data_IF_458636342333
#
_entry.id   IF_458636342333
#
_cell.length_a   1.000
_cell.length_b   1.000
_cell.length_c   1.000
_cell.angle_alpha   90.00
_cell.angle_beta   90.00
_cell.angle_gamma   90.00
#
_symmetry.space_group_name_H-M   'P 1'
#
loop_
_entity.id
_entity.type
_entity.pdbx_description
1 polymer ?
#
# COMPACT_ATOMS: atom_id res chain seq x y z
N UNK A 1 1.26 -53.16 9.09
CA UNK A 1 0.83 -51.57 9.69
C UNK A 1 1.79 -51.45 10.31
N UNK A 2 2.19 -50.13 9.19
CA UNK A 2 3.44 -49.12 9.14
C UNK A 2 2.64 -47.92 9.57
N UNK A 3 2.60 -47.32 10.86
CA UNK A 3 2.15 -46.04 11.44
C UNK A 3 2.96 -44.75 10.48
N UNK A 4 1.99 -44.12 9.18
CA UNK A 4 2.47 -43.04 8.51
C UNK A 4 2.48 -41.87 10.03
N UNK A 5 3.65 -41.73 10.40
CA UNK A 5 4.10 -40.43 11.68
C UNK A 5 3.65 -39.29 10.44
N UNK A 6 2.70 -38.65 10.72
CA UNK A 6 2.22 -36.94 10.50
C UNK A 6 3.16 -36.42 11.43
N UNK A 7 3.71 -35.94 11.34
CA UNK A 7 4.95 -35.02 11.15
C UNK A 7 4.31 -33.85 11.26
N UNK A 8 3.57 -33.15 12.24
CA UNK A 8 3.23 -31.92 12.57
C UNK A 8 4.35 -30.61 12.19
N UNK A 9 4.35 -30.28 11.06
CA UNK A 9 5.33 -29.45 10.76
C UNK A 9 5.25 -28.36 11.37
N UNK A 10 6.34 -27.89 13.07
CA UNK A 10 5.74 -27.10 13.66
C UNK A 10 6.69 -25.87 12.61
N UNK A 11 5.54 -24.92 13.14
CA UNK A 11 5.78 -23.50 12.34
C UNK A 11 7.49 -23.35 12.79
N UNK A 12 7.73 -22.42 11.62
CA UNK A 12 9.63 -22.48 11.70
C UNK A 12 9.83 -21.65 12.99
N UNK A 13 11.14 -21.86 13.32
CA UNK A 13 11.27 -20.69 14.61
C UNK A 13 11.73 -19.14 14.41
N UNK A 14 10.81 -18.05 14.53
CA UNK A 14 11.84 -16.72 14.66
C UNK A 14 12.95 -16.83 14.02
N UNK A 15 13.87 -17.54 14.69
CA UNK A 15 15.35 -16.93 14.31
C UNK A 15 16.00 -17.22 13.48
N UNK A 16 14.81 -18.07 12.12
CA UNK A 16 15.54 -18.05 11.05
C UNK A 16 15.27 -17.26 10.29
N UNK A 17 14.52 -16.19 10.62
CA UNK A 17 14.51 -14.71 9.54
C UNK A 17 15.46 -14.13 10.06
N UNK A 18 16.06 -14.40 11.13
CA UNK A 18 16.98 -13.40 11.53
C UNK A 18 18.59 -13.92 11.77
N UNK A 19 19.04 -14.92 10.76
CA UNK A 19 20.27 -15.57 11.30
C UNK A 19 21.62 -15.43 9.92
N UNK A 20 22.08 -15.11 10.05
CA UNK A 20 23.42 -14.85 9.42
C UNK A 20 23.26 -13.81 7.73
N UNK A 21 23.47 -13.92 6.48
CA UNK A 21 22.93 -13.42 5.64
C UNK A 21 21.33 -13.15 5.13
N UNK A 22 20.56 -13.84 5.83
CA UNK A 22 19.23 -13.76 5.75
C UNK A 22 18.82 -12.35 6.92
N UNK A 23 19.48 -12.68 8.03
CA UNK A 23 19.45 -11.58 9.09
C UNK A 23 19.62 -10.40 8.10
N UNK A 24 20.57 -10.34 8.09
CA UNK A 24 21.09 -8.74 7.38
C UNK A 24 19.94 -8.76 6.29
N UNK A 25 19.72 -9.16 4.87
CA UNK A 25 18.13 -8.84 4.13
C UNK A 25 17.31 -8.54 5.37
N UNK A 26 16.68 -9.56 5.93
CA UNK A 26 15.69 -8.92 6.57
C UNK A 26 15.79 -7.66 7.43
N UNK A 27 16.51 -7.07 7.61
CA UNK A 27 17.04 -5.91 8.49
C UNK A 27 17.02 -4.83 7.77
N UNK A 28 18.00 -5.15 6.42
CA UNK A 28 17.63 -4.19 5.32
C UNK A 28 16.27 -3.78 4.53
N UNK A 29 15.76 -4.80 4.50
CA UNK A 29 14.00 -4.85 4.09
C UNK A 29 13.46 -4.03 4.62
N UNK A 30 13.53 -4.13 6.31
CA UNK A 30 12.57 -4.05 7.77
C UNK A 30 12.79 -2.35 7.74
N UNK A 31 14.09 -1.77 7.26
CA UNK A 31 14.37 -0.46 7.25
C UNK A 31 14.38 0.18 6.08
N UNK A 32 14.14 0.11 5.06
CA UNK A 32 13.77 0.21 4.06
C UNK A 32 12.29 0.41 3.65
N UNK A 33 11.80 -0.24 4.21
CA UNK A 33 10.04 -0.20 3.91
C UNK A 33 9.38 0.72 5.30
N UNK A 34 10.36 0.22 6.42
CA UNK A 34 10.19 1.41 7.33
C UNK A 34 10.01 3.21 7.24
N UNK A 35 11.29 3.17 6.65
CA UNK A 35 11.60 4.27 6.10
C UNK A 35 10.63 5.30 5.00
N UNK A 36 10.32 4.42 4.10
CA UNK A 36 9.76 4.61 3.19
C UNK A 36 7.76 5.13 3.74
N UNK A 37 8.04 4.68 5.18
CA UNK A 37 6.69 4.47 5.68
C UNK A 37 6.43 5.83 6.65
N UNK A 38 7.72 5.72 7.86
CA UNK A 38 7.51 7.13 8.40
C UNK A 38 7.39 8.22 7.64
N UNK A 39 8.64 8.26 6.22
CA UNK A 39 8.45 9.40 6.05
C UNK A 39 7.34 9.90 5.32
N UNK A 40 6.65 9.20 4.10
CA UNK A 40 5.15 9.45 3.91
C UNK A 40 4.41 9.89 5.20
N UNK A 41 4.58 9.19 6.35
CA UNK A 41 3.62 10.59 7.29
C UNK A 41 4.64 11.76 7.89
N UNK A 42 5.43 11.72 7.67
CA UNK A 42 6.29 13.01 8.41
C UNK A 42 6.09 14.29 7.39
N UNK A 43 6.08 13.72 6.37
CA UNK A 43 5.47 14.67 5.34
C UNK A 43 4.15 15.06 5.26
N UNK A 44 3.31 14.32 5.69
CA UNK A 44 1.70 15.17 6.07
C UNK A 44 2.08 15.95 7.07
N UNK A 45 2.68 15.87 8.23
CA UNK A 45 3.02 16.58 9.38
C UNK A 45 3.27 17.62 9.20
N UNK A 46 4.36 17.80 8.17
CA UNK A 46 5.35 18.56 8.16
C UNK A 46 4.66 19.71 6.86
N UNK A 47 3.83 18.76 5.58
CA UNK A 47 3.22 20.18 4.64
C UNK A 47 2.92 21.32 4.81
N UNK A 48 2.27 21.48 5.91
CA UNK A 48 1.88 23.28 6.49
C UNK A 48 2.76 24.13 6.65
N UNK A 49 3.71 23.45 7.30
CA UNK A 49 5.16 24.01 7.83
C UNK A 49 6.10 24.29 6.02
N UNK A 50 5.98 23.29 5.03
CA UNK A 50 6.49 23.81 3.82
C UNK A 50 5.51 24.89 3.34
N UNK A 51 4.07 24.81 2.88
CA UNK A 51 3.20 25.59 2.41
C UNK A 51 3.56 27.03 2.83
N UNK A 52 3.72 27.25 4.51
CA UNK A 52 3.79 28.92 4.82
C UNK A 52 5.34 29.03 4.44
N UNK A 53 6.42 28.23 4.18
CA UNK A 53 7.80 28.34 3.61
C UNK A 53 7.91 28.70 1.77
N UNK A 54 7.68 28.09 1.02
CA UNK A 54 7.74 28.10 -0.34
C UNK A 54 6.33 28.90 -1.02
N UNK A 55 5.19 29.26 -0.22
CA UNK A 55 4.01 29.26 -1.02
C UNK A 55 3.42 28.06 -1.42
N UNK A 56 2.57 28.23 -2.68
CA UNK A 56 2.09 27.52 -3.79
C UNK A 56 0.98 26.59 -2.97
N UNK A 57 -0.11 27.02 -1.94
CA UNK A 57 -0.89 26.22 -2.21
C UNK A 57 -1.98 25.45 -2.80
N UNK A 58 -1.94 25.80 -4.11
CA UNK A 58 -2.81 24.90 -5.36
C UNK A 58 -1.42 23.83 -5.64
N UNK A 59 -0.63 23.91 -5.25
CA UNK A 59 0.09 22.20 -5.89
C UNK A 59 0.35 21.89 -4.45
N UNK A 60 -0.37 22.12 -2.83
CA UNK A 60 -0.25 21.53 -1.75
C UNK A 60 -0.59 19.90 -1.54
N UNK A 61 -1.63 19.97 -2.88
CA UNK A 61 -2.37 17.94 -2.71
C UNK A 61 -1.38 17.40 -3.91
N UNK A 62 -0.69 18.08 -4.55
CA UNK A 62 0.26 17.50 -5.54
C UNK A 62 1.72 16.92 -4.71
N UNK A 63 2.24 17.27 -3.88
CA UNK A 63 3.01 16.65 -3.09
C UNK A 63 2.57 15.09 -2.92
N UNK A 64 1.40 14.60 -2.58
CA UNK A 64 1.24 13.28 -2.39
C UNK A 64 0.55 12.47 -4.19
N UNK A 65 0.04 13.70 -4.76
CA UNK A 65 -0.37 12.70 -6.21
C UNK A 65 0.90 12.06 -6.98
N UNK A 66 1.71 13.53 -6.94
CA UNK A 66 3.31 13.43 -7.53
C UNK A 66 4.23 11.96 -7.33
N UNK A 67 3.77 11.54 -5.98
CA UNK A 67 5.09 10.41 -5.62
C UNK A 67 3.73 9.00 -6.04
N UNK A 68 2.91 9.61 -5.99
CA UNK A 68 2.02 7.91 -6.00
C UNK A 68 1.68 7.70 -7.62
N UNK A 69 1.69 8.46 -8.61
CA UNK A 69 1.18 8.42 -10.03
C UNK A 69 2.54 8.38 -10.30
N UNK A 70 4.08 8.62 -10.08
CA UNK A 70 5.23 8.20 -10.59
C UNK A 70 5.79 6.52 -9.82
N UNK A 71 5.16 6.48 -8.17
CA UNK A 71 5.46 5.26 -8.08
C UNK A 71 4.55 4.02 -8.75
N UNK A 72 3.21 4.30 -9.43
CA UNK A 72 2.32 3.33 -10.36
C UNK A 72 2.67 3.26 -12.06
N UNK A 73 3.31 4.65 -12.09
CA UNK A 73 4.18 4.40 -13.65
C UNK A 73 5.51 3.38 -13.17
N UNK A 74 6.11 3.69 -12.56
CA UNK A 74 7.30 2.71 -12.51
C UNK A 74 7.09 1.55 -11.68
N UNK A 75 5.81 0.63 -11.29
CA UNK A 75 5.91 -0.69 -10.74
C UNK A 75 5.98 -1.77 -11.69
N UNK A 76 5.68 -1.34 -13.19
CA UNK A 76 5.08 -2.63 -13.83
C UNK A 76 7.00 -2.82 -14.50
N UNK A 77 7.62 -1.37 -14.53
CA UNK A 77 8.78 -1.54 -14.83
C UNK A 77 10.00 -2.15 -14.19
N UNK A 78 10.00 -1.66 -13.08
CA UNK A 78 10.82 -2.02 -11.78
C UNK A 78 10.61 -4.15 -11.62
N UNK A 79 9.35 -4.34 -12.12
CA UNK A 79 8.68 -5.75 -11.35
C UNK A 79 9.70 -6.38 -13.21
N UNK A 80 9.70 -6.21 -14.18
CA UNK A 80 10.17 -6.76 -14.90
C UNK A 80 11.62 -6.10 -15.28
N UNK A 81 12.31 -5.32 -14.73
CA UNK A 81 13.65 -5.04 -14.69
C UNK A 81 14.08 -5.82 -13.73
N UNK A 82 13.30 -6.35 -12.27
CA UNK A 82 13.76 -7.23 -11.33
C UNK A 82 14.16 -8.59 -11.90
N UNK A 83 13.12 -8.98 -12.68
CA UNK A 83 13.01 -10.75 -13.31
C UNK A 83 14.31 -10.63 -14.23
N UNK A 84 14.57 -9.22 -15.37
CA UNK A 84 15.72 -9.72 -16.25
C UNK A 84 17.03 -9.04 -15.59
N UNK A 85 17.35 -8.01 -14.34
CA UNK A 85 18.55 -7.61 -14.28
C UNK A 85 19.14 -7.95 -13.00
N UNK A 86 17.96 -8.52 -12.26
CA UNK A 86 17.98 -9.25 -10.71
C UNK A 86 17.79 -8.14 -9.64
N UNK A 87 17.00 -8.19 -8.92
CA UNK A 87 17.02 -7.37 -7.51
C UNK A 87 17.95 -6.39 -6.91
N UNK A 88 19.46 -6.90 -7.20
CA UNK A 88 20.37 -6.15 -6.46
C UNK A 88 20.51 -4.77 -7.64
N UNK A 89 20.37 -4.95 -8.77
CA UNK A 89 20.51 -3.83 -10.33
C UNK A 89 19.37 -2.68 -9.61
N UNK A 90 17.67 -2.85 -9.58
CA UNK A 90 16.90 -2.60 -9.23
C UNK A 90 17.25 -1.75 -7.93
N UNK A 91 17.38 -2.59 -6.81
CA UNK A 91 17.38 -2.12 -5.53
C UNK A 91 18.56 -0.68 -5.88
N UNK A 92 19.91 -0.97 -6.61
CA UNK A 92 20.62 0.28 -6.69
C UNK A 92 19.71 1.17 -7.41
N UNK A 93 19.52 1.33 -8.48
CA UNK A 93 18.51 2.40 -9.47
C UNK A 93 17.38 3.04 -8.34
N UNK A 94 16.60 1.88 -7.68
CA UNK A 94 15.49 2.55 -6.93
C UNK A 94 16.02 3.25 -5.92
N UNK A 95 17.20 3.06 -4.82
CA UNK A 95 17.73 3.97 -3.99
C UNK A 95 18.17 4.94 -4.52
N UNK A 96 18.68 4.96 -5.35
CA UNK A 96 19.34 6.31 -6.01
C UNK A 96 18.04 7.36 -6.80
N UNK A 97 17.40 6.92 -7.36
CA UNK A 97 16.34 7.99 -7.29
C UNK A 97 15.61 8.34 -6.23
N UNK A 98 15.21 7.36 -5.26
CA UNK A 98 14.67 7.80 -3.98
C UNK A 98 15.40 8.88 -3.35
N UNK A 99 17.03 8.46 -3.07
CA UNK A 99 17.56 9.06 -2.54
C UNK A 99 17.78 10.82 -3.11
N UNK A 100 18.33 11.04 -4.50
CA UNK A 100 18.10 12.21 -5.09
C UNK A 100 16.51 13.07 -4.70
N UNK A 101 15.72 11.99 -5.13
CA UNK A 101 14.21 12.79 -4.84
C UNK A 101 14.33 13.53 -3.28
N UNK A 102 15.01 12.70 -2.24
CA UNK A 102 14.95 13.26 -0.41
C UNK A 102 16.07 14.58 -0.76
N UNK A 103 16.88 14.75 -1.49
CA UNK A 103 17.83 15.56 -1.45
C UNK A 103 17.51 16.85 -2.32
N UNK A 104 16.97 16.59 -3.83
CA UNK A 104 16.18 17.48 -4.20
C UNK A 104 15.15 18.11 -3.41
N UNK A 105 13.91 17.37 -2.79
CA UNK A 105 13.00 18.00 -1.79
C UNK A 105 13.86 18.85 -0.71
N UNK A 106 14.98 18.31 -0.18
CA UNK A 106 15.42 19.27 0.94
C UNK A 106 16.02 20.52 0.54
N UNK A 107 16.39 20.57 -0.68
CA UNK A 107 17.15 21.87 -1.58
C UNK A 107 16.10 22.31 -2.04
N UNK A 108 14.68 22.37 -1.97
CA UNK A 108 13.68 22.96 -2.96
C UNK A 108 13.70 24.21 -2.91
N UNK A 109 13.51 25.30 -3.39
CA UNK A 109 13.36 26.47 -3.44
C UNK A 109 12.17 27.09 -3.78
N UNK A 110 10.95 25.96 -4.32
CA UNK A 110 9.72 26.70 -4.06
C UNK A 110 8.84 25.39 -4.41
N UNK A 111 7.45 25.50 -4.31
CA UNK A 111 6.75 23.98 -3.95
C UNK A 111 6.58 22.84 -5.18
N UNK A 112 6.71 24.15 -6.42
CA UNK A 112 6.73 23.11 -8.06
C UNK A 112 7.98 22.13 -8.10
N UNK A 113 8.96 22.59 -7.17
CA UNK A 113 10.43 22.12 -7.31
C UNK A 113 10.06 21.08 -6.18
N UNK A 114 9.75 21.31 -5.23
CA UNK A 114 9.15 20.22 -4.24
C UNK A 114 8.59 19.18 -4.86
N UNK A 115 7.29 19.24 -5.90
CA UNK A 115 6.54 18.50 -6.51
C UNK A 115 7.32 17.33 -7.33
N UNK A 116 8.35 17.92 -8.28
CA UNK A 116 9.32 17.59 -9.05
C UNK A 116 9.79 16.73 -8.24
N UNK A 117 10.56 16.72 -7.21
CA UNK A 117 11.21 16.28 -6.30
C UNK A 117 10.62 14.91 -5.33
N UNK A 118 9.57 15.01 -5.26
CA UNK A 118 8.64 14.14 -5.18
C UNK A 118 8.10 13.41 -5.80
N UNK A 119 8.00 13.76 -7.17
CA UNK A 119 7.81 12.45 -8.33
C UNK A 119 8.82 11.65 -8.92
N UNK A 120 10.41 11.98 -8.61
CA UNK A 120 11.58 11.56 -8.74
C UNK A 120 11.70 10.43 -7.46
N UNK A 121 11.13 11.11 -6.51
CA UNK A 121 11.25 10.07 -5.58
C UNK A 121 10.60 9.12 -5.15
N UNK A 122 9.03 9.40 -5.86
CA UNK A 122 8.29 8.00 -6.18
C UNK A 122 8.80 7.21 -7.44
N UNK A 123 9.38 7.29 -8.05
CA UNK A 123 9.89 6.77 -9.47
C UNK A 123 11.21 5.53 -8.37
N UNK A 124 11.83 5.97 -7.10
CA UNK A 124 12.49 4.95 -6.28
C UNK A 124 11.49 4.44 -5.25
N UNK A 125 10.47 5.18 -4.59
CA UNK A 125 9.42 4.36 -3.91
C UNK A 125 9.33 3.41 -4.46
N UNK A 126 8.18 2.98 -5.66
CA UNK A 126 7.69 2.50 -6.52
C UNK A 126 8.49 1.09 -6.82
N UNK A 127 9.69 1.81 -7.20
CA UNK A 127 10.75 0.83 -7.34
C UNK A 127 10.99 -0.16 -6.18
N UNK A 128 11.01 0.68 -5.05
CA UNK A 128 11.67 -0.16 -3.37
C UNK A 128 10.79 -1.40 -3.22
N UNK A 129 9.28 -0.89 -3.49
CA UNK A 129 8.47 -1.73 -2.69
C UNK A 129 8.22 -3.12 -3.91
N UNK A 130 8.54 -2.97 -4.80
CA UNK A 130 8.33 -4.16 -5.93
C UNK A 130 9.50 -5.06 -5.79
N UNK A 131 10.82 -4.82 -5.68
CA UNK A 131 11.83 -5.32 -5.60
C UNK A 131 12.15 -5.77 -4.50
N UNK A 132 11.26 -5.17 -3.06
CA UNK A 132 11.61 -5.83 -1.71
C UNK A 132 10.64 -7.16 -1.56
N UNK A 133 8.91 -7.09 -2.44
CA UNK A 133 8.29 -8.32 -2.50
C UNK A 133 9.34 -9.29 -3.14
N UNK A 134 9.67 -9.05 -4.64
CA UNK A 134 10.35 -10.27 -5.50
C UNK A 134 11.50 -10.19 -4.84
N UNK A 135 12.23 -9.61 -3.63
CA UNK A 135 13.17 -10.37 -2.97
C UNK A 135 13.13 -11.52 -1.99
N UNK A 136 11.68 -11.00 -1.76
CA UNK A 136 11.24 -12.41 0.03
C UNK A 136 11.22 -13.19 -1.22
N UNK A 137 10.49 -13.46 -2.63
CA UNK A 137 9.85 -14.38 -3.10
C UNK A 137 10.99 -14.91 -3.76
N UNK A 138 12.38 -14.63 -4.39
CA UNK A 138 13.02 -14.89 -4.54
C UNK A 138 14.39 -15.71 -3.75
N UNK A 139 14.44 -15.38 -2.74
CA UNK A 139 15.32 -15.61 -1.97
C UNK A 139 14.87 -16.45 -0.09
N UNK A 140 14.01 -16.37 0.43
CA UNK A 140 13.46 -16.72 1.23
C UNK A 140 12.51 -18.51 0.87
N UNK A 141 12.84 -19.24 1.67
CA UNK A 141 11.96 -20.60 1.52
C UNK A 141 11.04 -20.37 1.76
N UNK A 142 9.53 -21.39 1.24
CA UNK A 142 8.25 -20.58 1.00
C UNK A 142 7.34 -20.57 2.52
N UNK A 143 7.94 -21.60 3.54
CA UNK A 143 7.82 -21.76 4.92
C UNK A 143 7.79 -20.85 5.73
N UNK A 144 8.64 -19.73 5.45
CA UNK A 144 9.16 -18.66 5.97
C UNK A 144 8.63 -17.18 5.33
N UNK A 145 8.33 -17.53 4.68
CA UNK A 145 7.93 -16.17 3.78
C UNK A 145 6.45 -15.43 4.68
N UNK A 146 5.69 -16.49 5.03
CA UNK A 146 4.45 -15.15 5.91
C UNK A 146 5.06 -14.88 7.11
N UNK A 147 5.83 -15.10 7.76
CA UNK A 147 6.29 -14.71 8.43
C UNK A 147 7.21 -13.21 8.38
N UNK A 148 7.96 -12.86 7.04
CA UNK A 148 8.80 -12.23 6.63
C UNK A 148 7.52 -10.66 6.05
N UNK A 149 7.21 -11.77 5.33
CA UNK A 149 5.75 -10.47 5.13
C UNK A 149 4.89 -9.80 6.49
N UNK A 150 4.97 -10.79 7.33
CA UNK A 150 3.80 -10.01 8.84
C UNK A 150 4.97 -9.21 9.20
N UNK A 151 6.49 -9.09 9.46
CA UNK A 151 7.31 -7.91 9.69
C UNK A 151 7.35 -6.80 8.93
N UNK A 152 7.37 -6.91 7.37
CA UNK A 152 6.88 -6.22 6.59
C UNK A 152 6.12 -5.36 6.51
N UNK A 153 4.45 -5.89 7.24
CA UNK A 153 3.30 -5.29 7.34
C UNK A 153 3.24 -4.51 8.64
N UNK A 154 4.22 -5.32 9.76
CA UNK A 154 4.78 -4.26 11.05
C UNK A 154 4.92 -3.32 10.91
N UNK A 155 5.94 -2.93 10.08
CA UNK A 155 6.83 -1.60 9.67
C UNK A 155 5.59 -0.18 9.79
N UNK A 156 4.29 -1.03 9.42
CA UNK A 156 3.81 0.50 8.97
C UNK A 156 3.08 0.83 10.78
N UNK A 157 3.60 0.64 11.32
CA UNK A 157 3.00 0.53 12.66
C UNK A 157 4.27 2.31 13.39
N UNK A 158 4.93 1.82 12.89
CA UNK A 158 5.96 3.26 12.94
C UNK A 158 5.87 4.05 12.82
N UNK A 159 5.09 4.52 11.13
CA UNK A 159 4.90 5.98 11.08
C UNK A 159 3.92 6.29 11.75
N UNK A 160 2.48 5.32 11.72
CA UNK A 160 1.28 5.65 13.06
C UNK A 160 1.28 6.46 14.01
N UNK A 161 2.47 5.85 14.82
CA UNK A 161 3.08 6.20 16.34
C UNK A 161 4.27 7.40 16.49
N UNK A 162 5.60 6.98 15.38
CA UNK A 162 6.31 8.22 15.30
C UNK A 162 6.70 9.28 14.57
N UNK A 163 5.50 8.71 13.00
CA UNK A 163 5.81 9.64 12.33
C UNK A 163 5.19 11.61 12.89
N UNK A 164 3.79 11.77 13.00
CA UNK A 164 3.69 12.92 13.48
C UNK A 164 4.85 13.77 15.17
N UNK A 165 4.54 12.78 15.80
CA UNK A 165 6.08 13.59 16.65
C UNK A 165 7.29 13.62 16.05
N UNK A 166 7.61 12.76 15.18
CA UNK A 166 8.88 13.21 14.68
C UNK A 166 9.31 14.27 14.09
N UNK A 167 7.91 14.05 12.94
CA UNK A 167 7.71 15.36 11.86
C UNK A 167 7.48 16.70 12.53
N UNK A 168 6.61 16.74 13.63
CA UNK A 168 6.90 18.15 14.23
C UNK A 168 7.90 18.80 15.27
N UNK A 169 8.45 18.11 15.61
CA UNK A 169 9.59 18.03 16.55
C UNK A 169 11.12 18.47 15.35
N UNK A 170 11.10 17.55 14.26
CA UNK A 170 12.00 18.16 13.03
C UNK A 170 11.36 19.50 12.88
N UNK A 171 10.36 19.88 12.35
CA UNK A 171 9.90 21.01 12.16
C UNK A 171 10.20 21.97 13.03
N UNK A 172 9.63 22.11 14.24
CA UNK A 172 9.99 23.14 15.28
C UNK A 172 11.65 23.73 15.57
N UNK A 173 12.27 22.28 15.30
CA UNK A 173 13.74 22.67 16.40
C UNK A 173 14.64 22.61 14.98
N UNK A 174 15.05 22.19 13.81
CA UNK A 174 15.64 22.13 12.83
C UNK A 174 15.13 23.01 11.15
N UNK A 175 13.84 22.91 11.49
CA UNK A 175 13.10 23.39 9.89
C UNK A 175 12.77 22.15 9.27
N UNK A 176 11.70 21.86 8.59
CA UNK A 176 10.97 20.98 7.87
C UNK A 176 11.97 20.22 6.74
N UNK A 177 13.22 21.36 6.41
CA UNK A 177 13.73 20.41 5.39
C UNK A 177 14.40 19.20 6.02
N UNK A 178 15.13 19.52 6.58
CA UNK A 178 15.38 18.07 7.80
C UNK A 178 15.08 16.62 7.31
N UNK A 179 13.48 16.98 7.27
CA UNK A 179 12.51 16.06 7.65
C UNK A 179 12.72 15.00 5.90
N UNK A 180 13.60 15.84 4.71
CA UNK A 180 14.31 15.00 4.16
C UNK A 180 15.56 14.32 4.20
N UNK A 181 16.15 15.11 5.10
CA UNK A 181 17.58 14.69 4.97
C UNK A 181 17.77 13.64 5.90
N UNK A 182 17.18 13.23 7.03
CA UNK A 182 17.22 12.69 8.41
C UNK A 182 17.55 11.04 7.48
N UNK A 183 16.36 10.72 6.59
CA UNK A 183 16.19 9.28 6.16
C UNK A 183 17.71 8.80 5.47
N UNK A 184 18.54 9.88 4.97
CA UNK A 184 19.42 9.65 3.67
C UNK A 184 20.93 8.69 4.50
N UNK A 185 21.14 8.78 5.40
CA UNK A 185 22.08 7.80 6.32
C UNK A 185 21.31 6.83 6.56
N UNK A 186 20.30 6.05 6.53
CA UNK A 186 19.45 5.00 6.97
C UNK A 186 19.04 4.21 5.63
N UNK A 187 18.85 5.22 4.76
CA UNK A 187 18.59 4.18 3.18
C UNK A 187 19.69 3.98 2.81
N UNK A 188 21.10 4.45 2.68
CA UNK A 188 22.73 4.00 2.53
C UNK A 188 23.16 2.83 3.37
N UNK A 189 22.33 2.87 4.32
CA UNK A 189 23.05 1.97 5.36
C UNK A 189 22.14 0.56 5.36
N UNK A 190 20.66 0.75 5.12
CA UNK A 190 19.83 0.09 4.58
C UNK A 190 20.55 -0.86 3.43
N UNK A 191 20.63 -0.39 2.25
CA UNK A 191 20.94 -0.51 1.27
C UNK A 191 22.71 -1.19 1.23
N UNK A 192 23.24 -1.09 2.01
CA UNK A 192 24.59 -1.60 2.20
C UNK A 192 24.29 -3.34 2.71
N UNK A 193 23.37 -3.07 3.70
CA UNK A 193 22.84 -4.38 4.57
C UNK A 193 22.49 -4.99 3.16
N UNK A 194 21.64 -5.09 2.41
CA UNK A 194 20.74 -5.85 1.22
C UNK A 194 21.45 -5.89 -0.27
N UNK A 195 22.72 -5.05 -0.43
CA UNK A 195 23.27 -5.46 -1.89
C UNK A 195 24.28 -6.63 -1.77
N UNK A 196 25.17 -7.10 -0.76
CA UNK A 196 25.82 -7.97 -0.60
C UNK A 196 25.15 -9.48 -0.61
N UNK A 197 23.77 -9.34 0.20
CA UNK A 197 22.65 -10.85 0.23
C UNK A 197 22.27 -11.34 -1.51
N UNK A 198 22.19 -10.04 -2.58
CA UNK A 198 21.16 -10.45 -3.58
C UNK A 198 22.42 -10.77 -4.48
N UNK A 199 23.80 -10.75 -4.50
CA UNK A 199 24.81 -11.79 -5.27
C UNK A 199 24.44 -12.68 -5.90
N UNK A 200 24.17 -13.02 -7.19
CA UNK A 200 23.97 -14.34 -7.77
C UNK A 200 22.77 -14.43 -7.81
N UNK A 201 21.45 -13.99 -7.22
CA UNK A 201 19.94 -14.40 -7.41
C UNK A 201 20.02 -14.39 -8.59
N UNK A 202 19.15 -15.68 -9.40
CA UNK A 202 18.67 -15.82 -10.10
C UNK A 202 17.96 -14.61 -11.22
N UNK A 203 18.23 -14.59 -12.70
CA UNK A 203 17.89 -13.42 -13.18
C UNK A 203 16.86 -14.32 -14.47
N UNK A 204 16.09 -13.73 -15.32
CA UNK A 204 15.37 -14.73 -16.53
C UNK A 204 15.58 -14.15 -17.61
N UNK A 205 15.97 -14.78 -18.83
CA UNK A 205 16.35 -14.55 -20.00
C UNK A 205 15.27 -14.34 -20.84
N UNK A 206 14.31 -13.63 -20.14
CA UNK A 206 12.90 -12.92 -20.67
C UNK A 206 13.31 -11.75 -21.43
N UNK A 207 13.04 -11.90 -22.77
CA UNK A 207 13.23 -10.93 -23.87
C UNK A 207 12.49 -10.09 -23.81
N UNK A 208 11.05 -9.84 -23.20
CA UNK A 208 9.73 -10.09 -23.59
C UNK A 208 10.11 -8.09 -22.88
N UNK A 209 9.58 -6.84 -24.33
CA UNK A 209 9.85 -5.98 -23.87
C UNK A 209 9.37 -4.73 -22.17
N UNK A 210 10.35 -3.85 -21.75
CA UNK A 210 9.62 -3.40 -21.24
C UNK A 210 8.79 -2.12 -21.26
N UNK A 211 7.40 -2.38 -20.22
CA UNK A 211 6.10 -1.79 -20.67
C UNK A 211 6.03 -0.10 -20.58
N UNK A 212 6.80 0.67 -21.14
CA UNK A 212 7.20 1.75 -20.63
C UNK A 212 6.27 2.86 -20.86
N UNK A 213 5.83 2.58 -22.13
CA UNK A 213 4.29 3.34 -23.03
C UNK A 213 3.10 2.75 -22.58
N UNK A 214 3.16 1.75 -21.87
CA UNK A 214 1.91 1.00 -21.46
C UNK A 214 1.68 2.28 -19.89
N UNK A 215 2.84 1.85 -19.19
CA UNK A 215 3.04 2.35 -17.64
C UNK A 215 3.00 3.98 -17.28
N UNK A 216 3.40 4.65 -18.95
CA UNK A 216 3.26 6.62 -18.89
C UNK A 216 1.94 6.24 -19.22
N UNK A 217 1.26 5.28 -20.19
CA UNK A 217 -0.41 6.01 -20.23
C UNK A 217 -1.15 5.53 -19.22
N UNK A 218 -0.94 4.57 -18.44
CA UNK A 218 -1.80 3.95 -17.36
C UNK A 218 -1.12 5.34 -16.33
N UNK A 219 -0.36 6.36 -15.97
CA UNK A 219 0.22 6.91 -15.54
C UNK A 219 -0.89 7.87 -15.09
N UNK A 220 -0.98 8.70 -16.66
CA UNK A 220 -1.81 9.77 -17.61
C UNK A 220 -3.15 9.58 -16.74
N UNK A 221 -3.47 8.20 -17.24
CA UNK A 221 -5.32 7.70 -17.16
C UNK A 221 -5.58 7.89 -15.52
N UNK A 222 -4.69 7.26 -14.46
CA UNK A 222 -4.84 7.17 -13.21
C UNK A 222 -4.71 8.52 -12.75
N UNK A 223 -4.23 9.52 -13.03
CA UNK A 223 -3.87 11.14 -12.84
C UNK A 223 -5.15 11.99 -13.39
N UNK A 224 -5.66 11.70 -14.25
CA UNK A 224 -6.90 11.76 -14.58
C UNK A 224 -8.22 11.84 -13.96
N UNK A 225 -8.78 9.87 -13.44
CA UNK A 225 -8.88 9.62 -12.59
C UNK A 225 -9.15 10.28 -11.26
N UNK A 226 -7.98 9.97 -10.44
CA UNK A 226 -7.43 10.86 -9.33
C UNK A 226 -8.12 12.17 -9.54
N UNK A 227 -7.72 13.42 -10.46
CA UNK A 227 -8.04 14.64 -10.71
C UNK A 227 -9.26 14.55 -10.92
N UNK A 228 -10.55 13.69 -11.63
CA UNK A 228 -11.90 14.07 -11.53
C UNK A 228 -12.40 13.35 -10.13
N UNK A 229 -12.06 12.67 -9.30
CA UNK A 229 -12.61 12.14 -8.10
C UNK A 229 -12.13 13.53 -7.37
N UNK A 230 -11.34 14.26 -7.08
CA UNK A 230 -10.92 14.98 -5.91
C UNK A 230 -11.43 16.40 -6.31
N UNK A 231 -11.51 17.03 -7.18
CA UNK A 231 -12.07 17.85 -7.67
C UNK A 231 -13.66 18.06 -8.39
N UNK A 232 -15.11 17.71 -8.04
CA UNK A 232 -15.72 17.85 -8.49
C UNK A 232 -16.23 19.16 -9.12
N UNK A 233 -15.77 19.03 -10.56
CA UNK A 233 -16.28 20.25 -11.31
C UNK A 233 -16.89 19.92 -12.76
N UNK A 234 -17.26 20.81 -13.84
CA UNK A 234 -17.59 20.23 -15.11
C UNK A 234 -16.80 19.42 -16.15
N UNK A 235 -15.24 19.46 -15.18
CA UNK A 235 -14.52 18.54 -15.68
C UNK A 235 -14.01 17.75 -15.32
N UNK A 236 -15.30 17.09 -14.40
CA UNK A 236 -15.12 15.42 -13.59
C UNK A 236 -15.15 14.69 -14.79
N UNK A 237 -16.74 15.17 -15.57
CA UNK A 237 -16.98 13.70 -16.42
C UNK A 237 -16.42 13.40 -17.53
N UNK A 238 -15.70 14.40 -18.33
CA UNK A 238 -14.67 14.58 -19.24
C UNK A 238 -13.43 13.82 -18.82
N UNK A 239 -12.99 13.94 -17.59
CA UNK A 239 -11.28 13.18 -17.17
C UNK A 239 -11.86 11.66 -16.54
N UNK A 240 -13.09 11.62 -16.18
CA UNK A 240 -13.23 9.95 -15.84
C UNK A 240 -13.09 9.57 -17.04
N UNK A 241 -14.34 9.65 -17.81
CA UNK A 241 -14.50 9.02 -18.80
C UNK A 241 -13.44 9.08 -19.84
N UNK A 242 -12.17 9.60 -20.23
CA UNK A 242 -10.97 9.50 -20.66
C UNK A 242 -9.90 9.20 -20.01
N UNK A 243 -9.74 9.79 -18.56
CA UNK A 243 -9.15 8.32 -17.57
C UNK A 243 -9.47 7.20 -17.57
N UNK A 244 -10.77 6.84 -17.81
CA UNK A 244 -11.09 5.17 -17.75
C UNK A 244 -10.48 4.55 -19.10
N UNK A 245 -10.98 5.43 -20.29
CA UNK A 245 -10.52 5.01 -21.55
C UNK A 245 -9.26 4.59 -21.93
N UNK A 246 -8.47 5.27 -21.42
CA UNK A 246 -6.56 5.12 -21.11
C UNK A 246 -6.22 4.07 -20.60
N UNK A 247 -6.60 4.10 -19.05
CA UNK A 247 -6.53 3.55 -17.99
C UNK A 247 -6.63 2.06 -18.31
N UNK A 248 -7.98 1.59 -18.72
CA UNK A 248 -8.21 0.54 -18.89
C UNK A 248 -7.45 -0.45 -19.92
N UNK A 249 -7.15 -0.01 -21.43
CA UNK A 249 -6.47 -0.61 -22.03
C UNK A 249 -5.17 -0.64 -21.73
N UNK A 250 -4.40 0.16 -20.63
CA UNK A 250 -3.44 0.01 -20.26
C UNK A 250 -3.46 -0.92 -19.22
N UNK A 251 -3.79 -1.51 -18.55
CA UNK A 251 -4.27 -2.01 -17.37
C UNK A 251 -4.25 -3.55 -18.56
N UNK A 252 -4.82 -3.60 -19.01
CA UNK A 252 -5.13 -5.35 -19.94
C UNK A 252 -3.91 -5.08 -20.65
N UNK A 253 -2.70 -4.41 -21.06
CA UNK A 253 -1.43 -4.95 -21.57
C UNK A 253 0.03 -5.09 -20.67
N UNK A 254 -0.68 -4.27 -19.19
CA UNK A 254 0.37 -4.80 -18.10
C UNK A 254 0.13 -5.66 -17.54
N UNK A 255 -1.25 -6.06 -16.51
CA UNK A 255 -1.67 -7.22 -15.68
C UNK A 255 -1.50 -8.30 -17.03
N UNK A 256 -2.45 -9.53 -15.69
CA UNK A 256 -2.68 -10.93 -16.54
C UNK A 256 -3.68 -10.75 -16.80
N UNK A 257 -4.07 -11.83 -18.35
CA UNK A 257 -5.30 -11.69 -19.11
C UNK A 257 -6.12 -12.36 -17.86
N UNK A 258 -7.33 -11.47 -18.20
CA UNK A 258 -8.52 -11.49 -17.49
C UNK A 258 -8.79 -11.53 -15.83
N UNK A 259 -7.61 -10.21 -15.55
CA UNK A 259 -7.49 -9.28 -14.28
C UNK A 259 -9.20 -8.12 -13.87
N UNK A 260 -9.23 -7.50 -15.27
CA UNK A 260 -10.63 -6.66 -15.35
C UNK A 260 -11.84 -7.97 -14.62
N UNK A 261 -11.72 -9.00 -15.04
CA UNK A 261 -13.00 -9.91 -15.09
C UNK A 261 -12.86 -10.80 -13.53
N UNK A 262 -11.71 -10.70 -12.78
CA UNK A 262 -11.40 -11.80 -12.04
C UNK A 262 -11.37 -13.31 -12.31
N UNK A 263 -10.67 -13.14 -13.56
CA UNK A 263 -10.24 -14.89 -13.42
C UNK A 263 -9.61 -15.08 -12.74
N UNK A 264 -9.90 -16.60 -12.31
CA UNK A 264 -9.10 -17.60 -11.71
C UNK A 264 -7.82 -17.64 -11.28
N UNK A 265 -6.93 -17.73 -10.69
CA UNK A 265 -5.61 -17.72 -10.67
C UNK A 265 -4.94 -16.17 -10.29
N UNK A 266 -4.01 -15.91 -10.66
CA UNK A 266 -3.19 -14.46 -10.92
C UNK A 266 -3.90 -13.31 -11.12
N UNK A 267 -5.08 -13.92 -12.28
CA UNK A 267 -5.79 -12.17 -12.35
C UNK A 267 -6.66 -11.68 -11.10
N UNK A 268 -6.99 -12.93 -10.44
CA UNK A 268 -7.62 -13.14 -9.30
C UNK A 268 -7.05 -12.29 -8.18
N UNK A 269 -5.82 -12.76 -7.58
CA UNK A 269 -5.03 -12.41 -7.04
C UNK A 269 -5.09 -10.45 -7.48
N UNK A 270 -4.60 -10.35 -8.40
CA UNK A 270 -4.38 -8.70 -8.87
C UNK A 270 -5.59 -7.96 -8.71
N UNK A 271 -7.31 -8.57 -9.20
CA UNK A 271 -8.08 -7.89 -8.45
C UNK A 271 -8.55 -7.96 -7.25
N UNK A 272 -7.96 -8.73 -6.09
CA UNK A 272 -8.29 -8.88 -5.00
C UNK A 272 -7.63 -7.77 -4.40
N UNK A 273 -6.29 -7.78 -4.78
CA UNK A 273 -5.50 -6.36 -4.30
C UNK A 273 -6.18 -5.41 -4.65
N UNK A 274 -6.57 -4.63 -6.01
CA UNK A 274 -7.46 -3.52 -6.29
C UNK A 274 -8.87 -3.43 -5.16
N UNK A 275 -9.45 -4.72 -4.80
CA UNK A 275 -10.48 -4.68 -3.70
C UNK A 275 -10.35 -4.50 -2.43
N UNK A 276 -9.37 -5.40 -2.01
CA UNK A 276 -8.64 -5.32 -0.78
C UNK A 276 -8.12 -3.47 -0.09
N UNK A 277 -7.70 -2.97 -1.41
CA UNK A 277 -7.27 -1.39 -0.62
C UNK A 277 -8.68 -0.40 -1.23
N UNK A 278 -9.48 -0.46 -1.76
CA UNK A 278 -10.50 0.11 -2.02
C UNK A 278 -11.31 0.21 -1.13
N UNK A 279 -11.78 -0.75 -0.92
CA UNK A 279 -12.21 -1.23 0.37
C UNK A 279 -11.80 -0.57 1.67
N UNK A 280 -10.50 -0.98 2.06
CA UNK A 280 -9.73 -0.52 3.33
C UNK A 280 -9.59 1.27 3.52
N UNK A 281 -9.36 1.90 2.02
CA UNK A 281 -8.28 3.34 2.29
C UNK A 281 -9.73 4.26 2.11
N UNK A 282 -11.08 3.26 1.76
CA UNK A 282 -12.24 4.50 1.52
C UNK A 282 -12.56 4.66 3.08
N UNK A 283 -12.97 4.34 4.18
CA UNK A 283 -12.88 4.45 5.41
C UNK A 283 -11.74 4.66 6.10
N UNK A 284 -10.74 4.05 6.11
CA UNK A 284 -9.49 4.91 7.17
C UNK A 284 -9.08 6.46 6.89
N UNK A 285 -9.13 6.90 5.30
CA UNK A 285 -9.39 7.97 5.18
C UNK A 285 -9.97 9.15 5.99
N UNK A 286 -11.15 8.80 6.10
CA UNK A 286 -12.29 9.60 6.38
C UNK A 286 -12.68 9.02 8.11
N UNK A 287 -12.30 7.89 8.53
CA UNK A 287 -13.15 7.57 10.10
C UNK A 287 -12.59 8.82 10.92
N UNK A 288 -10.92 9.74 10.91
CA UNK A 288 -10.88 10.56 11.68
C UNK A 288 -11.77 11.89 11.39
N UNK A 289 -12.13 12.22 10.16
CA UNK A 289 -13.37 13.24 10.25
C UNK A 289 -14.17 12.84 10.48
N UNK A 290 -15.09 11.69 10.14
CA UNK A 290 -16.07 11.46 10.77
C UNK A 290 -16.10 11.56 11.88
N UNK A 291 -15.56 11.29 13.21
CA UNK A 291 -15.27 11.59 14.94
C UNK A 291 -15.06 12.43 15.11
N UNK A 292 -14.16 14.11 14.14
CA UNK A 292 -14.10 15.50 14.58
C UNK A 292 -15.25 16.23 13.99
N UNK A 293 -16.02 15.79 12.90
CA UNK A 293 -17.29 16.73 12.36
C UNK A 293 -18.23 15.87 13.03
N UNK A 294 -18.67 14.80 13.44
CA UNK A 294 -20.12 13.88 14.09
C UNK A 294 -20.43 14.40 15.21
N UNK A 295 -19.01 13.77 16.19
CA UNK A 295 -18.94 13.59 17.46
C UNK A 295 -17.91 15.07 17.98
N UNK A 296 -17.78 16.06 17.46
CA UNK A 296 -16.89 17.46 18.24
C UNK A 296 -15.75 16.75 19.03
N UNK A 297 -15.13 15.46 18.49
CA UNK A 297 -14.01 15.14 18.83
C UNK A 297 -12.78 16.49 18.50
N UNK A 298 -11.76 16.46 19.59
CA UNK A 298 -10.25 17.35 19.06
C UNK A 298 -9.88 16.07 18.28
N UNK A 299 -8.89 16.34 17.17
CA UNK A 299 -7.88 15.79 16.67
C UNK A 299 -7.29 14.84 17.05
N UNK A 300 -6.56 15.04 17.88
CA UNK A 300 -5.63 14.33 18.28
C UNK A 300 -6.61 12.97 19.08
N UNK A 301 -7.52 13.09 19.74
CA UNK A 301 -8.92 11.74 20.22
C UNK A 301 -8.95 11.43 19.01
N UNK A 302 -9.43 12.19 17.99
CA UNK A 302 -10.02 11.09 16.80
C UNK A 302 -8.98 10.28 15.99
N UNK A 303 -7.58 11.01 16.11
CA UNK A 303 -6.56 10.13 15.54
C UNK A 303 -6.38 8.91 16.15
N UNK A 304 -6.10 8.87 17.50
CA UNK A 304 -6.25 7.51 18.08
C UNK A 304 -6.70 6.18 17.60
N UNK A 305 -7.82 6.34 16.67
CA UNK A 305 -8.38 5.37 15.61
C UNK A 305 -7.51 4.88 14.71
N UNK A 306 -6.28 5.79 14.15
CA UNK A 306 -5.43 5.55 13.21
C UNK A 306 -4.24 4.46 13.74
N UNK A 307 -4.35 4.73 14.90
CA UNK A 307 -3.01 3.91 16.04
C UNK A 307 -3.65 2.83 16.76
N UNK A 308 -4.81 2.72 17.09
CA UNK A 308 -5.62 1.25 16.70
C UNK A 308 -5.58 0.73 15.75
N UNK A 309 -5.97 1.09 14.67
CA UNK A 309 -6.10 0.58 13.01
C UNK A 309 -4.59 -0.31 12.86
N UNK A 310 -3.40 0.50 12.97
CA UNK A 310 -2.12 0.00 12.33
C UNK A 310 -2.00 -1.13 13.76
N UNK A 311 -1.97 -1.22 14.94
CA UNK A 311 -1.73 -1.68 15.85
C UNK A 311 -2.65 -3.31 15.54
N UNK A 312 -4.21 -3.01 15.20
CA UNK A 312 -4.76 -3.76 14.92
C UNK A 312 -4.42 -4.89 13.78
N UNK A 313 -4.32 -4.11 12.00
CA UNK A 313 -3.37 -4.54 11.11
C UNK A 313 -1.81 -5.26 11.01
N UNK A 314 -1.27 -5.09 12.28
CA UNK A 314 -0.02 -5.94 13.05
C UNK A 314 -0.28 -7.10 13.45
N UNK A 315 -1.35 -7.12 14.53
CA UNK A 315 -2.13 -8.14 15.18
C UNK A 315 -2.62 -9.74 13.82
N UNK A 316 -3.53 -9.13 13.12
CA UNK A 316 -4.10 -9.15 11.80
C UNK A 316 -3.24 -10.45 11.12
N UNK A 317 -2.12 -9.31 10.67
CA UNK A 317 -0.89 -9.75 9.93
C UNK A 317 -0.04 -11.05 10.94
N UNK A 318 0.31 -10.86 11.84
CA UNK A 318 0.91 -11.97 13.08
C UNK A 318 -0.07 -13.37 12.60
N UNK A 319 -1.02 -12.95 13.23
CA UNK A 319 -1.99 -14.28 13.61
C UNK A 319 -2.02 -15.05 12.18
N UNK A 320 -2.42 -14.31 10.77
CA UNK A 320 -2.23 -15.31 9.18
C UNK A 320 -1.31 -15.71 8.90
N UNK A 321 -0.15 -14.98 9.72
CA UNK A 321 1.54 -15.45 9.11
C UNK A 321 1.47 -16.97 9.93
N UNK A 322 0.80 -17.39 11.40
CA UNK A 322 0.31 -18.81 11.99
C UNK A 322 -0.37 -19.49 11.33
N UNK A 323 -1.42 -19.35 10.51
CA UNK A 323 -2.47 -20.49 9.82
C UNK A 323 -2.58 -20.29 8.48
N UNK A 324 -1.88 -19.43 7.58
CA UNK A 324 -2.11 -19.49 6.42
C UNK A 324 -1.89 -20.62 5.33
N UNK A 325 -0.94 -21.69 6.44
CA UNK A 325 -0.92 -23.32 5.95
C UNK A 325 -1.78 -24.16 6.10
N UNK A 326 -2.55 -23.57 7.11
CA UNK A 326 -3.61 -24.77 7.44
C UNK A 326 -5.63 -24.10 6.72
N UNK A 327 -5.01 -22.84 6.78
CA UNK A 327 -6.53 -22.23 6.06
C UNK A 327 -6.57 -21.95 4.84
N UNK A 328 -5.23 -21.72 3.92
CA UNK A 328 -5.19 -21.56 2.55
C UNK A 328 -5.44 -19.46 2.41
N UNK A 329 -5.13 -19.39 1.14
CA UNK A 329 -4.87 -18.15 0.67
C UNK A 329 -6.91 -17.47 0.67
N UNK A 330 -7.69 -18.53 0.25
CA UNK A 330 -8.95 -18.06 -0.15
C UNK A 330 -9.82 -18.03 1.06
N UNK A 331 -9.68 -18.81 2.21
CA UNK A 331 -10.56 -18.53 3.32
C UNK A 331 -10.05 -17.02 4.10
N UNK A 332 -8.90 -16.81 4.21
CA UNK A 332 -8.48 -16.18 4.99
C UNK A 332 -8.80 -14.62 4.11
N UNK A 333 -8.40 -14.58 2.97
CA UNK A 333 -8.86 -13.31 1.99
C UNK A 333 -10.19 -13.19 1.88
N UNK A 334 -11.33 -14.24 2.13
CA UNK A 334 -12.93 -13.64 2.28
C UNK A 334 -12.83 -13.64 3.84
N UNK A 335 -12.48 -14.61 4.91
CA UNK A 335 -12.72 -13.68 6.62
C UNK A 335 -12.52 -12.40 6.98
N UNK A 336 -11.02 -12.09 5.98
CA UNK A 336 -10.44 -10.54 5.97
C UNK A 336 -11.56 -9.95 5.93
N UNK A 337 -11.85 -10.02 4.41
CA UNK A 337 -13.23 -8.80 3.39
C UNK A 337 -13.99 -8.78 4.66
N UNK A 338 -14.60 -10.11 5.32
CA UNK A 338 -15.84 -10.07 5.71
C UNK A 338 -15.64 -9.17 7.39
N UNK A 339 -14.39 -9.10 8.04
CA UNK A 339 -13.92 -8.17 8.97
C UNK A 339 -13.58 -7.17 8.52
N UNK A 340 -13.77 -6.37 7.26
CA UNK A 340 -13.48 -5.55 6.94
C UNK A 340 -14.95 -4.71 6.45
N UNK A 341 -15.68 -5.83 6.23
CA UNK A 341 -16.94 -5.24 5.90
C UNK A 341 -17.83 -4.79 7.04
N UNK A 342 -17.61 -5.63 7.74
CA UNK A 342 -18.71 -5.68 9.56
C UNK A 342 -17.69 -4.44 10.61
N UNK A 343 -16.47 -4.19 9.84
CA UNK A 343 -15.54 -3.18 10.86
C UNK A 343 -16.17 -1.71 10.28
N UNK A 344 -16.37 -1.16 9.16
CA UNK A 344 -17.28 -0.43 7.88
C UNK A 344 -18.60 -0.47 8.64
N UNK A 345 -19.41 -1.41 8.78
CA UNK A 345 -20.89 -1.26 9.16
C UNK A 345 -20.99 -0.82 10.84
N UNK A 346 -19.80 -1.20 11.41
CA UNK A 346 -19.82 -0.69 13.25
C UNK A 346 -19.45 0.49 12.83
N UNK A 347 -18.26 1.22 12.20
CA UNK A 347 -18.26 2.67 11.92
C UNK A 347 -19.31 3.56 11.42
N UNK A 348 -20.16 2.98 10.28
CA UNK A 348 -21.67 3.37 10.16
C UNK A 348 -22.37 3.74 11.06
N UNK A 349 -22.24 2.34 11.65
CA UNK A 349 -23.55 2.69 13.49
C UNK A 349 -22.94 3.71 14.18
N UNK A 350 -21.64 4.13 14.25
CA UNK A 350 -21.18 5.43 15.02
C UNK A 350 -21.08 7.04 14.49
N UNK A 351 -22.14 6.89 13.38
CA UNK A 351 -22.93 7.86 12.83
C UNK A 351 -24.37 8.32 13.62
N UNK A 352 -24.54 7.73 14.32
CA UNK A 352 -25.97 7.56 14.97
C UNK A 352 -25.89 7.94 16.25
N UNK A 353 -26.19 9.49 16.73
CA UNK A 353 -26.37 10.03 17.74
C UNK A 353 -25.98 9.60 19.28
N UNK A 354 -26.81 7.68 19.06
CA UNK A 354 -27.33 7.64 20.00
C UNK A 354 -26.31 5.97 20.74
N UNK A 355 -25.30 5.92 19.82
CA UNK A 355 -24.51 5.00 19.99
C UNK A 355 -22.94 5.77 20.51
N UNK A 356 -22.39 5.24 21.02
CA UNK A 356 -21.56 5.21 22.16
C UNK A 356 -20.21 5.54 21.17
N UNK A 357 -19.30 6.80 21.38
CA UNK A 357 -18.14 7.53 20.83
C UNK A 357 -17.17 6.51 20.06
N UNK A 358 -17.01 5.45 21.41
CA UNK A 358 -16.19 4.11 21.33
C UNK A 358 -16.41 3.41 19.90
N UNK A 359 -17.60 3.17 19.46
CA UNK A 359 -17.50 1.95 18.54
C UNK A 359 -17.23 2.33 17.54
N UNK A 360 -16.93 3.25 16.45
CA UNK A 360 -16.07 3.66 15.59
C UNK A 360 -14.67 3.12 15.79
N UNK A 361 -14.19 3.18 16.91
CA UNK A 361 -12.86 2.98 17.45
C UNK A 361 -12.66 1.30 17.79
N UNK A 362 -14.15 0.40 18.05
CA UNK A 362 -14.09 -0.80 17.80
C UNK A 362 -13.68 -1.89 16.60
N UNK A 363 -14.90 -0.41 15.73
CA UNK A 363 -15.27 -1.03 14.52
C UNK A 363 -13.96 -0.99 13.63
N UNK A 364 -13.50 0.38 13.59
CA UNK A 364 -12.27 -0.13 12.61
C UNK A 364 -10.90 -0.92 13.15
N UNK A 365 -10.99 -1.11 14.70
CA UNK A 365 -10.38 -2.48 14.48
C UNK A 365 -10.62 -3.42 14.13
N UNK A 366 -11.75 -3.74 13.81
CA UNK A 366 -12.38 -5.03 13.63
C UNK A 366 -11.75 -5.15 12.02
N UNK A 367 -12.05 -3.98 11.56
CA UNK A 367 -11.72 -3.71 10.27
C UNK A 367 -10.28 -3.67 9.44
N UNK A 368 -9.70 -3.75 10.44
CA UNK A 368 -7.75 -3.30 10.77
C UNK A 368 -7.29 -5.09 10.51
N UNK A 369 -7.78 -5.48 11.51
CA UNK A 369 -7.85 -6.92 11.68
C UNK A 369 -7.57 -7.62 10.44
N UNK A 370 -8.89 -7.40 9.80
CA UNK A 370 -9.03 -7.73 8.29
C UNK A 370 -8.04 -7.61 7.12
N UNK A 371 -7.89 -6.34 7.55
CA UNK A 371 -7.03 -5.88 6.10
C UNK A 371 -5.50 -6.55 6.67
N UNK A 372 -5.14 -6.40 7.92
CA UNK A 372 -3.97 -7.37 8.62
C UNK A 372 -3.75 -8.86 8.02
N UNK A 373 -5.22 -9.22 7.82
CA UNK A 373 -5.26 -10.56 7.19
C UNK A 373 -4.66 -11.05 5.77
N UNK A 374 -5.59 -9.98 5.14
CA UNK A 374 -5.74 -9.62 3.80
C UNK A 374 -4.49 -9.14 2.71
N UNK A 375 -3.74 -8.43 3.72
CA UNK A 375 -2.78 -8.23 2.80
C UNK A 375 -1.46 -8.73 2.32
N UNK A 376 -1.05 -9.66 3.12
CA UNK A 376 -0.08 -10.23 3.26
C UNK A 376 -0.44 -11.54 2.67
N UNK A 377 -1.81 -11.77 2.64
CA UNK A 377 -2.10 -13.44 2.01
C UNK A 377 -2.14 -13.11 0.32
N UNK A 378 -2.83 -12.01 -0.03
CA UNK A 378 -2.59 -11.80 -1.34
C UNK A 378 -1.40 -11.98 -2.07
N UNK A 379 -0.21 -11.19 -1.82
CA UNK A 379 1.01 -11.78 -2.17
C UNK A 379 1.63 -12.81 -2.35
N UNK A 380 1.52 -13.32 -0.98
CA UNK A 380 2.08 -14.84 -0.63
C UNK A 380 1.23 -15.98 -1.87
N UNK A 381 0.39 -15.44 -2.14
CA UNK A 381 -0.87 -16.84 -2.90
C UNK A 381 0.04 -16.28 -4.74
N UNK A 382 0.57 -14.81 -5.04
CA UNK A 382 1.23 -14.96 -6.45
C UNK A 382 2.52 -15.49 -6.05
N UNK A 383 2.96 -15.58 -5.26
CA UNK A 383 4.33 -16.18 -4.40
C UNK A 383 4.34 -17.16 -5.08
N UNK A 384 3.61 -17.89 -4.21
CA UNK A 384 3.14 -19.47 -4.29
C UNK A 384 2.69 -19.84 -6.05
N UNK A 385 2.44 -18.95 -6.65
CA UNK A 385 1.99 -19.79 -8.08
C UNK A 385 2.96 -19.26 -9.55
N UNK A 386 3.29 -18.13 -9.08
CA UNK A 386 4.37 -17.22 -10.12
C UNK A 386 5.57 -18.59 -10.58
N UNK A 387 5.88 -18.21 -12.17
CA UNK A 387 6.65 -19.08 -12.64
C UNK A 387 7.73 -18.80 -12.51
N UNK A 388 9.06 -19.44 -12.06
CA UNK A 388 10.62 -19.21 -11.19
C UNK A 388 10.82 -17.93 -12.69
N UNK A 389 11.24 -17.17 -11.84
CA UNK A 389 12.42 -16.21 -12.67
C UNK A 389 10.57 -15.20 -13.23
N UNK A 390 9.58 -15.22 -12.55
CA UNK A 390 8.66 -14.08 -13.43
C UNK A 390 7.80 -13.41 -12.38
N UNK A 391 8.28 -13.53 -11.09
CA UNK A 391 7.51 -13.27 -9.34
C UNK A 391 7.72 -12.00 -9.43
N UNK A 392 8.75 -11.13 -10.32
CA UNK A 392 8.53 -9.67 -9.86
C UNK A 392 7.57 -9.31 -10.69
N UNK A 393 7.39 -9.61 -11.64
CA UNK A 393 6.35 -9.48 -12.97
C UNK A 393 4.88 -9.49 -12.40
N UNK A 394 4.85 -10.73 -11.65
CA UNK A 394 3.39 -11.00 -11.58
C UNK A 394 2.83 -10.08 -10.36
N UNK A 395 3.95 -9.92 -9.07
CA UNK A 395 3.94 -9.12 -7.88
C UNK A 395 3.75 -7.49 -8.40
N UNK A 396 4.67 -6.92 -9.25
CA UNK A 396 4.29 -5.95 -9.85
C UNK A 396 2.58 -5.76 -10.79
N UNK A 397 2.07 -6.56 -11.01
CA UNK A 397 0.93 -6.38 -11.34
C UNK A 397 0.28 -6.34 -10.04
N UNK A 398 -0.17 -7.24 -9.33
CA UNK A 398 -0.88 -6.99 -8.11
C UNK A 398 -0.50 -5.79 -7.50
N UNK A 399 0.51 -5.12 -6.68
CA UNK A 399 0.92 -4.02 -6.61
C UNK A 399 0.32 -2.65 -7.79
N UNK A 400 0.32 -3.12 -8.61
CA UNK A 400 -0.35 -1.70 -9.93
C UNK A 400 -1.54 -1.51 -9.43
N UNK A 401 -2.33 -2.88 -8.97
CA UNK A 401 -3.65 -2.63 -9.17
C UNK A 401 -4.00 -2.52 -7.40
N UNK A 402 -3.26 -2.83 -6.44
CA UNK A 402 -3.34 -2.15 -5.04
C UNK A 402 -3.36 -0.64 -4.93
N UNK A 403 -2.36 0.01 -6.09
CA UNK A 403 -2.15 1.46 -6.02
C UNK A 403 -3.30 2.13 -6.26
N UNK A 404 -3.82 1.28 -7.26
CA UNK A 404 -5.52 1.62 -8.19
C UNK A 404 -6.37 1.44 -7.29
N UNK A 405 -6.54 0.74 -6.16
CA UNK A 405 -7.77 -0.09 -5.32
C UNK A 405 -7.43 1.65 -4.42
N UNK A 406 -6.13 1.98 -3.67
CA UNK A 406 -6.28 3.04 -2.90
C UNK A 406 -6.43 4.51 -3.35
N UNK A 407 -6.24 4.21 -5.01
CA UNK A 407 -6.44 6.04 -5.41
C UNK A 407 -8.31 6.05 -5.68
N UNK A 408 -8.47 4.93 -6.08
CA UNK A 408 -10.07 4.80 -6.67
C UNK A 408 -10.93 4.80 -5.16
N UNK A 409 -10.58 3.73 -3.95
CA UNK A 409 -11.27 4.20 -2.96
C UNK A 409 -11.45 5.37 -2.26
N UNK A 410 -10.23 5.83 -2.03
CA UNK A 410 -10.24 6.81 -1.51
C UNK A 410 -11.08 8.28 -1.99
N UNK A 411 -10.66 8.24 -3.65
CA UNK A 411 -11.47 9.34 -4.69
C UNK A 411 -12.92 9.32 -4.05
N UNK A 412 -13.22 8.06 -4.27
CA UNK A 412 -14.62 7.70 -4.10
C UNK A 412 -15.24 7.83 -2.99
N UNK A 413 -15.00 7.51 -1.98
CA UNK A 413 -15.02 8.40 -0.61
C UNK A 413 -15.28 9.51 -0.50
N UNK A 414 -13.78 10.51 -1.30
CA UNK A 414 -13.69 11.70 -0.93
C UNK A 414 -14.91 12.61 -2.12
N UNK A 415 -14.90 11.67 -3.36
CA UNK A 415 -16.28 12.76 -3.97
C UNK A 415 -17.83 12.14 -2.83
N UNK A 416 -18.23 11.36 -2.44
CA UNK A 416 -19.16 11.16 -1.28
C UNK A 416 -19.17 12.68 -0.28
N UNK A 417 -18.11 12.61 0.29
CA UNK A 417 -18.00 13.68 1.28
C UNK A 417 -17.77 15.30 0.60
N UNK A 418 -17.38 15.36 -0.43
CA UNK A 418 -17.89 16.83 -1.25
C UNK A 418 -18.91 16.64 -1.30
N UNK A 419 -19.62 15.92 -2.31
CA UNK A 419 -20.91 16.12 -1.71
C UNK A 419 -21.99 16.52 -0.69
N UNK A 420 -21.25 16.34 0.32
CA UNK A 420 -21.56 16.70 1.75
C UNK A 420 -21.47 17.98 2.08
N UNK A 421 -20.51 18.48 1.59
CA UNK A 421 -19.82 19.78 1.37
C UNK A 421 -20.23 20.65 0.86
N UNK A 422 -20.61 20.53 -0.74
CA UNK A 422 -21.42 21.48 -1.50
C UNK A 422 -23.39 21.49 -0.94
N UNK A 423 -23.31 20.70 0.12
CA UNK A 423 -24.99 21.11 0.09
C UNK A 423 -25.95 20.52 -0.08
N UNK A 424 -25.40 19.72 -1.29
CA UNK A 424 -26.32 18.50 -1.60
C UNK A 424 -26.88 17.60 -0.87
N UNK A 425 -26.45 17.10 0.30
CA UNK A 425 -26.51 16.12 1.28
C UNK A 425 -26.03 16.65 2.59
N UNK A 426 -26.38 15.70 3.72
CA UNK A 426 -25.51 16.36 5.01
C UNK A 426 -24.58 15.57 5.02
N UNK A 427 -23.52 15.77 5.94
CA UNK A 427 -22.05 15.27 6.25
C UNK A 427 -22.36 13.83 6.89
N UNK A 428 -23.07 13.34 7.67
CA UNK A 428 -23.72 12.06 7.72
C UNK A 428 -23.80 11.41 6.66
N UNK A 429 -24.67 11.40 5.76
CA UNK A 429 -24.89 10.77 4.38
C UNK A 429 -23.59 10.85 3.63
N UNK A 430 -22.43 12.32 4.22
CA UNK A 430 -21.69 11.89 2.56
C UNK A 430 -20.32 10.87 3.52
N UNK A 431 -20.43 10.63 4.93
CA UNK A 431 -19.40 9.66 5.74
C UNK A 431 -20.16 8.16 5.61
N UNK A 432 -21.33 8.06 5.59
CA UNK A 432 -22.17 7.28 5.51
C UNK A 432 -21.87 6.31 4.15
N UNK A 433 -21.73 7.01 2.91
CA UNK A 433 -21.23 6.94 1.75
C UNK A 433 -20.19 6.31 1.50
N UNK A 434 -18.53 6.67 2.85
CA UNK A 434 -17.48 5.81 2.35
C UNK A 434 -17.76 4.85 3.21
N UNK A 435 -18.36 4.18 4.47
CA UNK A 435 -18.56 3.16 4.61
C UNK A 435 -19.40 2.25 3.76
N UNK A 436 -20.39 2.43 2.79
CA UNK A 436 -20.83 2.19 1.90
C UNK A 436 -20.12 1.83 0.74
N UNK A 437 -18.95 2.01 0.21
CA UNK A 437 -18.00 1.79 -0.59
C UNK A 437 -17.30 0.54 0.16
N UNK A 438 -16.79 0.76 1.01
CA UNK A 438 -15.59 0.05 1.75
C UNK A 438 -16.99 -1.27 1.59
N UNK A 439 -17.82 -1.25 2.51
CA UNK A 439 -18.63 -2.59 2.30
C UNK A 439 -19.05 -3.17 0.74
N UNK A 440 -18.98 -2.11 -0.17
CA UNK A 440 -19.67 -3.00 -1.61
C UNK A 440 -18.38 -3.73 -1.71
N UNK A 441 -16.84 -3.17 -1.79
CA UNK A 441 -15.66 -3.52 -2.36
C UNK A 441 -14.94 -4.85 -1.37
N UNK A 442 -15.72 -4.84 0.03
CA UNK A 442 -15.39 -5.79 0.56
C UNK A 442 -16.08 -7.13 0.02
N UNK A 443 -17.35 -7.01 0.13
CA UNK A 443 -18.65 -8.20 -0.25
C UNK A 443 -18.14 -8.63 -1.87
N UNK A 444 -17.37 -7.71 -3.03
CA UNK A 444 -16.66 -8.22 -4.50
C UNK A 444 -15.63 -9.00 -3.86
N UNK A 445 -14.55 -8.19 -2.90
CA UNK A 445 -13.57 -9.32 -2.45
C UNK A 445 -13.72 -10.76 -2.02
N UNK A 446 -14.85 -11.18 -1.21
CA UNK A 446 -15.32 -12.21 -0.57
C UNK A 446 -15.79 -13.37 -1.92
N UNK A 447 -16.36 -12.43 -3.34
CA UNK A 447 -16.70 -13.27 -4.01
C UNK A 447 -15.28 -13.69 -4.90
N UNK A 448 -14.74 -12.48 -4.96
CA UNK A 448 -13.40 -12.58 -6.22
C UNK A 448 -12.62 -13.84 -4.97
N UNK A 449 -11.89 -13.62 -3.98
CA UNK A 449 -11.66 -14.65 -3.23
C UNK A 449 -11.44 -15.98 -3.63
N UNK A 450 -12.92 -16.34 -4.02
CA UNK A 450 -12.74 -17.88 -4.00
C UNK A 450 -12.32 -18.10 -5.34
N UNK A 451 -11.70 -17.30 -6.15
CA UNK A 451 -11.22 -17.58 -7.24
C UNK A 451 -9.68 -17.36 -6.83
N UNK A 452 -9.10 -17.17 -5.69
CA UNK A 452 -7.26 -17.11 -5.90
C UNK A 452 -6.89 -18.36 -6.15
N UNK A 453 -5.09 -18.16 -6.35
CA UNK A 453 -5.06 -19.30 -6.11
C UNK A 453 -4.88 -20.29 -4.96
N UNK A 454 -4.86 -21.25 -4.77
CA UNK A 454 -4.54 -22.14 -3.54
C UNK A 454 -3.15 -22.51 -3.56
N UNK A 455 -2.12 -22.51 -2.77
CA UNK A 455 -1.13 -22.90 -2.68
C UNK A 455 -1.19 -24.47 -2.77
N UNK A 456 -0.43 -24.93 -3.80
CA UNK A 456 -0.04 -26.71 -3.94
C UNK A 456 0.50 -27.23 -3.01
N UNK A 457 -0.07 -27.55 -2.28
CA UNK A 457 -0.16 -28.72 -1.06
C UNK A 457 1.38 -29.60 -1.64
N UNK A 458 2.72 -29.33 -1.05
CA UNK A 458 3.53 -29.86 -1.36
C UNK A 458 3.86 -30.78 -0.11
#
# INVERSE_FOLDING_TARGET
MAGASTTETAAPPWREVFVGARGRLTAGLLILEGLVAIEFMVVATILPAVQRDLQGLDLYGWNYAALTLASLGTVPIAGRMTDRLGPRSVITVAVGFYVFGLVAAATAPSMLVLVIARFIQGIGGGGLYVVSLATVAKTYPERIRPRVMALLASMWILPGLLGPPVGSVIAETAGWRWAFVAPLPLIVFAAALVMPTLRGVRVTEDASRLPVGASLVLMLGAGSLLAALTDVSVWSIPLLVGGLAVTVPALRRITPPGTLTARAGLPAASAAAFLASAAFFATDGFVTLMLTETRGLSIGVAGVVLTASALSWAAGSWWQSRVIGRLGARRLTASGAVLIAAGAAVVAAGLLERVSVVVPYLGWAIGSVGMGIVFPTIPLSVMGQAAEGREAGELSSMILMDYLGVGIGAGLAGASVALAAGGSVSIEVGLAGTCAITIVAAVLLILVARRLPEARAT
#
